data_IF_074517667227
#
_entry.id   IF_074517667227
#
_cell.length_a   1.000
_cell.length_b   1.000
_cell.length_c   1.000
_cell.angle_alpha   90.00
_cell.angle_beta   90.00
_cell.angle_gamma   90.00
#
_symmetry.space_group_name_H-M   'P 1'
#
loop_
_entity.id
_entity.type
_entity.pdbx_description
1 polymer ?
#
# COMPACT_ATOMS: atom_id res chain seq x y z
N UNK A 1 -10.60 -7.63 -13.11
CA UNK A 1 -9.79 -8.51 -13.65
C UNK A 1 -8.79 -9.39 -13.00
N UNK A 2 -8.77 -10.80 -12.54
CA UNK A 2 -7.83 -11.56 -11.67
C UNK A 2 -6.79 -11.50 -12.52
N UNK A 3 -5.41 -11.05 -12.22
CA UNK A 3 -4.03 -11.30 -12.52
C UNK A 3 -3.46 -11.77 -12.02
N UNK A 4 -2.25 -13.01 -12.09
CA UNK A 4 -1.40 -13.57 -11.80
C UNK A 4 -0.64 -12.86 -10.76
N UNK A 5 -0.21 -13.47 -9.74
CA UNK A 5 0.59 -12.40 -8.86
C UNK A 5 2.10 -12.63 -9.11
N UNK A 6 3.19 -11.61 -9.70
CA UNK A 6 3.98 -12.10 -10.03
C UNK A 6 4.86 -10.54 -9.79
N UNK A 7 5.84 -10.54 -9.17
CA UNK A 7 6.58 -9.55 -8.56
C UNK A 7 7.98 -9.81 -8.06
N UNK A 8 8.73 -9.03 -8.08
CA UNK A 8 10.57 -9.07 -8.02
C UNK A 8 10.85 -9.10 -5.77
N UNK A 9 11.90 -10.30 -5.99
CA UNK A 9 12.39 -10.88 -4.70
C UNK A 9 10.75 -11.32 -3.97
N UNK A 10 9.84 -11.98 -4.83
CA UNK A 10 8.64 -12.38 -3.62
C UNK A 10 8.58 -13.33 -2.74
N UNK A 11 10.26 -14.15 -2.42
CA UNK A 11 10.69 -15.17 -1.74
C UNK A 11 10.95 -14.44 -0.50
N UNK A 12 11.60 -13.29 -0.58
CA UNK A 12 12.25 -12.25 0.63
C UNK A 12 10.94 -11.43 1.21
N UNK A 13 9.86 -11.53 0.25
CA UNK A 13 8.54 -10.64 0.85
C UNK A 13 7.36 -11.02 1.29
N UNK A 14 7.26 -12.47 1.03
CA UNK A 14 5.71 -13.26 0.71
C UNK A 14 4.91 -13.41 2.15
N UNK A 15 6.30 -13.88 3.07
CA UNK A 15 6.09 -14.06 4.59
C UNK A 15 5.79 -12.70 5.42
N UNK A 16 6.54 -11.59 5.13
CA UNK A 16 5.93 -10.32 5.72
C UNK A 16 4.20 -10.10 4.70
N UNK A 17 4.31 -10.12 3.85
CA UNK A 17 3.36 -9.59 2.77
C UNK A 17 2.10 -10.14 3.71
N UNK A 18 2.26 -11.82 3.54
CA UNK A 18 0.98 -12.68 4.45
C UNK A 18 0.74 -12.30 5.75
N UNK A 19 1.67 -12.64 6.36
CA UNK A 19 1.69 -11.84 7.55
C UNK A 19 0.63 -10.72 8.20
N UNK A 20 0.86 -9.22 7.25
CA UNK A 20 -0.10 -8.40 7.23
C UNK A 20 -1.59 -8.72 6.75
N UNK A 21 -1.47 -9.22 5.42
CA UNK A 21 -2.55 -9.23 5.23
C UNK A 21 -3.83 -10.28 5.98
N UNK A 22 -3.38 -11.38 6.49
CA UNK A 22 -3.97 -12.68 7.68
C UNK A 22 -4.15 -11.27 8.75
N UNK A 23 -3.68 -11.05 9.47
CA UNK A 23 -4.29 -9.65 10.58
C UNK A 23 -5.37 -8.94 10.20
N UNK A 24 -5.81 -8.87 8.72
CA UNK A 24 -6.45 -8.12 8.45
C UNK A 24 -8.10 -9.36 7.58
N UNK A 25 -7.63 -10.44 8.06
CA UNK A 25 -8.73 -11.36 7.55
C UNK A 25 -8.47 -12.01 6.04
N UNK A 26 -7.20 -11.60 5.30
CA UNK A 26 -7.46 -11.47 3.75
C UNK A 26 -5.82 -12.72 3.70
N UNK A 27 -6.53 -13.92 2.97
CA UNK A 27 -5.39 -15.03 2.69
C UNK A 27 -4.25 -14.70 1.79
N UNK A 28 -4.06 -14.12 0.69
CA UNK A 28 -3.54 -13.96 -0.60
C UNK A 28 -3.37 -12.31 -1.22
N UNK A 29 -2.74 -12.66 -1.86
CA UNK A 29 -2.46 -10.88 -2.65
C UNK A 29 -3.65 -11.15 -3.67
N UNK A 30 -3.98 -12.64 -4.30
CA UNK A 30 -5.32 -12.98 -5.17
C UNK A 30 -6.39 -12.75 -4.52
N UNK A 31 -6.66 -12.43 -3.25
CA UNK A 31 -7.69 -12.74 -2.31
C UNK A 31 -7.92 -11.04 -2.33
N UNK A 32 -6.73 -10.21 -2.14
CA UNK A 32 -6.91 -8.54 -1.99
C UNK A 32 -7.11 -8.35 -3.10
N UNK A 33 -6.59 -8.76 -4.71
CA UNK A 33 -7.16 -8.20 -6.06
C UNK A 33 -8.88 -8.69 -6.30
N UNK A 34 -9.32 -9.82 -5.57
CA UNK A 34 -10.72 -10.27 -5.62
C UNK A 34 -11.63 -9.10 -4.97
N UNK A 35 -10.74 -8.41 -3.66
CA UNK A 35 -11.46 -7.97 -2.67
C UNK A 35 -12.00 -6.42 -3.90
N UNK A 36 -10.74 -5.80 -4.25
CA UNK A 36 -10.54 -4.25 -5.02
C UNK A 36 -11.50 -4.53 -6.40
N UNK A 37 -11.05 -5.83 -6.88
CA UNK A 37 -12.19 -6.10 -8.12
C UNK A 37 -13.85 -6.11 -7.72
N UNK A 38 -14.71 -7.03 -6.73
CA UNK A 38 -15.80 -6.84 -6.06
C UNK A 38 -16.22 -5.34 -6.11
N UNK A 39 -15.60 -4.56 -5.80
CA UNK A 39 -15.82 -3.26 -5.89
C UNK A 39 -15.81 -2.13 -6.88
N UNK A 40 -15.22 -2.19 -7.78
CA UNK A 40 -14.85 -2.26 -8.79
C UNK A 40 -13.97 -1.23 -9.22
N UNK A 41 -13.28 -1.68 -8.26
CA UNK A 41 -11.63 -0.61 -8.22
C UNK A 41 -10.55 -1.42 -9.29
N UNK A 42 -9.09 -1.35 -9.30
CA UNK A 42 -8.21 -1.84 -9.99
C UNK A 42 -6.77 -0.82 -9.46
N UNK A 43 -6.60 -0.70 -8.12
CA UNK A 43 -5.41 -0.87 -8.20
C UNK A 43 -3.98 -0.34 -8.53
N UNK A 44 -4.22 -1.81 -9.14
CA UNK A 44 -2.73 -1.95 -9.81
C UNK A 44 -2.84 -1.62 -11.00
N UNK A 45 -4.03 -0.86 -12.00
CA UNK A 45 -3.57 -0.04 -13.07
C UNK A 45 -3.04 0.78 -12.64
N UNK A 46 -4.18 1.60 -11.61
CA UNK A 46 -4.05 3.18 -11.18
C UNK A 46 -2.79 3.53 -10.83
N UNK A 47 -2.43 2.27 -10.22
CA UNK A 47 -0.66 2.44 -9.88
C UNK A 47 0.21 3.03 -11.10
N UNK A 48 -0.28 2.14 -12.26
CA UNK A 48 0.61 1.72 -13.56
C UNK A 48 0.46 3.12 -14.27
N UNK A 49 -1.14 3.83 -14.25
CA UNK A 49 -1.28 5.08 -15.21
C UNK A 49 -0.04 6.08 -14.10
N UNK A 50 -0.59 6.36 -12.68
CA UNK A 50 0.10 7.32 -12.19
C UNK A 50 1.73 7.07 -12.50
N UNK A 51 2.24 6.17 -12.31
CA UNK A 51 4.02 5.99 -12.58
C UNK A 51 4.08 4.91 -13.25
N UNK A 52 4.06 4.97 -15.01
CA UNK A 52 4.41 4.23 -16.16
C UNK A 52 5.55 3.51 -15.70
N UNK A 53 6.35 3.86 -14.82
CA UNK A 53 7.65 3.18 -14.65
C UNK A 53 7.55 2.74 -13.22
N UNK A 54 6.53 2.56 -12.84
CA UNK A 54 6.71 1.69 -11.02
C UNK A 54 6.77 0.39 -11.25
N UNK A 55 7.46 -0.25 -10.38
CA UNK A 55 8.00 -2.07 -10.43
C UNK A 55 6.97 -2.21 -9.88
N UNK A 56 6.95 -3.57 -10.53
CA UNK A 56 6.02 -4.50 -10.01
C UNK A 56 5.21 -5.04 -8.47
N UNK A 57 6.58 -4.99 -7.57
CA UNK A 57 6.21 -4.38 -6.32
C UNK A 57 5.05 -3.64 -5.82
N UNK A 58 5.38 -2.73 -6.70
CA UNK A 58 4.27 -1.31 -6.18
C UNK A 58 3.18 -1.40 -6.64
N UNK A 59 2.94 -1.72 -8.05
CA UNK A 59 1.44 -2.28 -8.45
C UNK A 59 0.60 -3.18 -7.28
N UNK A 60 1.34 -4.66 -6.89
CA UNK A 60 0.70 -5.66 -5.94
C UNK A 60 0.35 -4.43 -4.31
N UNK A 61 1.26 -3.67 -4.32
CA UNK A 61 1.53 -2.88 -2.67
C UNK A 61 0.25 -2.33 -2.28
N UNK A 62 -0.48 -1.68 -3.70
CA UNK A 62 -1.45 -1.05 -3.58
C UNK A 62 -2.47 -1.56 -4.21
N UNK A 63 -2.81 -2.76 -4.50
CA UNK A 63 -3.76 -3.55 -4.02
C UNK A 63 -3.88 -4.08 -2.91
N UNK A 64 -2.90 -4.55 -2.34
CA UNK A 64 -2.58 -4.78 -0.93
C UNK A 64 -3.52 -3.89 -0.03
N UNK A 65 -2.88 -2.71 -0.01
CA UNK A 65 -3.01 -1.53 0.63
C UNK A 65 -4.37 -1.26 0.48
N UNK A 66 -5.12 -1.17 -0.74
CA UNK A 66 -6.49 -0.64 -0.91
C UNK A 66 -7.30 -1.92 -0.29
N UNK A 67 -7.26 -3.36 -0.39
CA UNK A 67 -7.93 -4.18 -0.07
C UNK A 67 -8.19 -4.25 1.76
N UNK A 68 -6.99 -4.18 2.53
CA UNK A 68 -6.76 -3.65 3.78
C UNK A 68 -7.81 -2.30 3.80
N UNK A 69 -7.64 -1.46 3.48
CA UNK A 69 -8.65 -0.41 3.59
C UNK A 69 -10.37 -0.75 3.19
N UNK A 70 -10.74 -1.38 2.24
CA UNK A 70 -11.70 -1.84 2.37
C UNK A 70 -12.17 -3.18 3.58
N UNK A 71 -11.11 -3.27 3.43
CA UNK A 71 -11.85 -4.70 4.94
C UNK A 71 -11.75 -3.83 6.47
N UNK A 72 -11.23 -2.98 6.16
CA UNK A 72 -11.29 -1.91 7.38
C UNK A 72 -12.66 -0.96 7.61
N UNK A 73 -13.31 -0.95 5.99
CA UNK A 73 -14.60 -0.03 6.09
C UNK A 73 -14.33 1.42 6.32
N UNK A 74 -13.17 1.85 5.25
CA UNK A 74 -12.52 3.32 5.48
C UNK A 74 -13.78 3.76 4.49
N UNK A 75 -13.60 5.40 4.91
CA UNK A 75 -14.97 6.52 4.59
C UNK A 75 -14.10 7.24 3.82
N UNK A 76 -13.09 7.59 4.30
CA UNK A 76 -12.56 9.15 4.04
C UNK A 76 -11.15 8.64 3.09
N UNK A 77 -10.40 9.34 2.32
CA UNK A 77 -9.61 9.47 2.04
C UNK A 77 -8.31 9.45 2.71
N UNK A 78 -8.39 10.00 4.05
CA UNK A 78 -7.23 9.83 4.87
C UNK A 78 -7.17 8.69 5.54
N UNK A 79 -8.13 8.02 5.88
CA UNK A 79 -8.38 6.41 6.74
C UNK A 79 -7.32 5.59 5.26
N UNK A 80 -7.79 5.52 4.35
CA UNK A 80 -7.60 4.34 3.26
C UNK A 80 -6.54 5.00 2.94
N UNK A 81 -5.74 6.76 2.70
CA UNK A 81 -3.95 6.52 2.44
C UNK A 81 -3.47 5.64 4.05
N UNK A 82 -3.87 5.91 4.89
CA UNK A 82 -3.06 5.12 6.07
C UNK A 82 -3.11 3.65 5.62
N UNK A 83 -4.21 3.02 5.48
CA UNK A 83 -4.36 1.65 4.82
C UNK A 83 -3.26 1.10 3.84
N UNK A 84 -3.28 1.94 3.20
CA UNK A 84 -2.26 2.35 1.42
C UNK A 84 -1.27 2.16 1.92
N UNK A 85 -0.57 2.37 2.99
CA UNK A 85 0.58 2.93 3.55
C UNK A 85 0.92 0.99 4.75
N UNK A 86 0.24 0.44 4.88
CA UNK A 86 0.63 -0.59 5.25
C UNK A 86 0.52 -1.37 4.54
N UNK A 87 0.02 -1.62 3.25
CA UNK A 87 0.10 -2.30 2.12
C UNK A 87 1.46 -2.06 1.48
N UNK A 88 2.31 -0.58 1.31
CA UNK A 88 3.40 -0.41 0.71
C UNK A 88 4.66 -0.85 2.04
N UNK A 89 4.19 -0.89 3.53
CA UNK A 89 5.08 -1.27 4.53
C UNK A 89 4.94 -2.78 4.30
N UNK A 90 3.98 -3.60 3.62
CA UNK A 90 4.25 -4.70 4.02
C UNK A 90 5.24 -5.61 2.93
N UNK A 91 5.33 -4.57 1.57
CA UNK A 91 6.25 -4.59 0.73
C UNK A 91 8.02 -4.33 1.25
N UNK A 92 8.02 -3.99 2.23
CA UNK A 92 9.12 -3.63 2.56
C UNK A 92 10.58 -4.90 2.93
N UNK A 93 11.28 -5.04 2.49
CA UNK A 93 11.80 -6.28 2.65
C UNK A 93 12.55 -6.16 4.45
N UNK A 94 12.60 -7.10 5.33
CA UNK A 94 12.94 -7.30 6.17
C UNK A 94 14.78 -6.51 6.66
N UNK A 95 14.46 -5.36 7.66
CA UNK A 95 16.25 -5.40 7.88
C UNK A 95 17.06 -4.31 6.76
N UNK A 96 15.87 -4.27 5.79
CA UNK A 96 16.12 -2.93 5.62
C UNK A 96 15.65 -1.73 5.34
N UNK A 97 16.41 -0.50 5.08
CA UNK A 97 16.14 0.63 5.70
C UNK A 97 14.99 1.30 5.49
N UNK A 98 14.22 0.94 4.22
CA UNK A 98 12.70 1.10 4.20
C UNK A 98 11.89 0.62 5.13
N UNK A 99 12.38 -0.94 5.38
CA UNK A 99 11.88 -1.35 6.70
C UNK A 99 12.04 -0.89 7.76
N UNK A 100 13.20 -0.70 8.44
CA UNK A 100 13.55 -0.04 9.74
C UNK A 100 12.78 1.26 9.85
N UNK A 101 13.11 2.61 8.90
CA UNK A 101 12.45 3.70 9.03
C UNK A 101 10.90 3.45 8.41
N UNK A 102 10.10 2.79 8.46
CA UNK A 102 8.62 2.35 7.85
C UNK A 102 8.37 3.20 7.10
N UNK A 103 9.09 3.47 5.84
CA UNK A 103 8.83 4.38 5.04
C UNK A 103 7.33 4.11 4.09
N UNK A 104 6.95 2.42 3.87
CA UNK A 104 5.67 2.27 3.53
C UNK A 104 4.27 3.82 3.83
N UNK A 105 4.71 2.93 5.63
CA UNK A 105 3.73 3.96 6.59
C UNK A 105 3.93 5.09 6.17
N UNK A 106 5.14 5.90 6.67
CA UNK A 106 5.60 7.26 6.36
C UNK A 106 4.79 8.15 5.58
N UNK A 107 4.87 7.09 4.45
CA UNK A 107 4.08 7.84 3.02
C UNK A 107 2.41 7.46 2.92
N UNK A 108 2.04 6.74 2.99
CA UNK A 108 0.94 6.52 4.15
C UNK A 108 -0.23 7.66 4.59
N UNK A 109 0.59 7.84 5.61
CA UNK A 109 0.82 9.00 6.82
C UNK A 109 0.42 10.70 6.53
N UNK A 110 1.71 10.77 5.68
CA UNK A 110 1.86 12.35 5.00
C UNK A 110 0.59 12.22 4.03
N UNK A 111 0.16 11.05 3.04
CA UNK A 111 -0.87 11.16 2.33
C UNK A 111 -2.14 11.56 3.07
N UNK A 112 -2.38 10.70 3.86
CA UNK A 112 -3.46 10.65 5.10
C UNK A 112 -3.58 12.28 5.43
N UNK A 113 -2.21 12.87 6.20
CA UNK A 113 -2.17 13.95 6.34
C UNK A 113 -2.54 15.22 4.87
N UNK A 114 -2.16 14.98 4.12
CA UNK A 114 -2.04 16.13 3.07
C UNK A 114 -3.91 16.09 3.14
N UNK A 115 -4.81 15.03 3.14
CA UNK A 115 -6.26 14.82 2.90
C UNK A 115 -6.65 15.43 4.21
N UNK A 116 -6.49 15.67 4.88
CA UNK A 116 -7.32 16.36 6.58
C UNK A 116 -7.37 17.51 6.02
N UNK A 117 -8.54 17.68 6.31
CA UNK A 117 -8.98 19.69 6.50
C UNK A 117 -8.28 20.27 7.73
N UNK A 118 -8.26 19.46 8.97
CA UNK A 118 -7.42 20.22 10.03
C UNK A 118 -5.92 20.00 9.65
N UNK A 119 -5.54 19.99 8.75
CA UNK A 119 -3.88 19.90 8.25
C UNK A 119 -3.81 21.65 7.93
N UNK A 120 -3.11 21.88 8.89
CA UNK A 120 -2.47 23.64 8.44
C UNK A 120 -1.07 23.14 8.37
N UNK A 121 -0.32 22.89 7.32
CA UNK A 121 0.90 23.43 6.36
C UNK A 121 1.14 24.21 5.84
N UNK A 122 2.04 24.54 6.09
CA UNK A 122 2.81 25.55 4.50
C UNK A 122 3.83 25.41 3.63
N UNK A 123 4.31 24.15 3.48
CA UNK A 123 5.15 23.24 3.27
C UNK A 123 5.56 22.04 3.36
N UNK A 124 5.63 21.26 2.50
CA UNK A 124 6.34 19.38 2.92
C UNK A 124 7.99 19.87 2.25
N UNK A 125 8.54 19.15 2.55
CA UNK A 125 9.79 18.28 2.14
C UNK A 125 9.63 17.26 2.49
N UNK A 126 9.78 15.92 1.64
CA UNK A 126 9.69 14.65 1.65
C UNK A 126 11.38 14.28 0.64
N UNK A 127 12.07 13.67 1.00
CA UNK A 127 13.02 12.96 0.56
C UNK A 127 12.25 11.90 0.01
N UNK A 128 13.17 11.11 -0.86
CA UNK A 128 12.99 9.55 -1.53
C UNK A 128 13.01 8.81 -0.27
N UNK A 129 13.81 8.55 1.20
CA UNK A 129 13.29 7.19 1.77
C UNK A 129 13.16 8.21 2.97
N UNK A 130 12.86 9.47 3.55
CA UNK A 130 13.10 10.20 4.47
C UNK A 130 11.47 10.76 5.02
N UNK A 131 10.59 9.96 4.43
CA UNK A 131 9.31 10.17 5.78
C UNK A 131 9.10 8.90 6.25
N UNK A 132 8.93 8.96 7.28
CA UNK A 132 9.40 7.75 8.33
C UNK A 132 8.35 8.13 10.04
#
# INVERSE_FOLDING_TARGET
MIREVKFESQDRRMANILKVLNSYGIASIEEANQICDKVGIDPYLEAEQTQNICFENVKWAYVCGAAIAIKKGCKNAADAAEAIGEGLQAFCIAGSVADDRKVGRGHGNLAARLLREETECFAFLAGHESFA
#
